data_IF_197218243508
#
_entry.id   IF_197218243508
#
_cell.length_a   1.000
_cell.length_b   1.000
_cell.length_c   1.000
_cell.angle_alpha   90.00
_cell.angle_beta   90.00
_cell.angle_gamma   90.00
#
_symmetry.space_group_name_H-M   'P 1'
#
loop_
_entity.id
_entity.type
_entity.pdbx_description
1 polymer ?
#
# COMPACT_ATOMS: atom_id res chain seq x y z
N UNK A 1 -23.55 -10.44 -0.94
CA UNK A 1 -23.01 -9.76 -1.38
C UNK A 1 -22.79 -8.46 -0.94
N UNK A 2 -21.73 -7.95 -0.66
CA UNK A 2 -21.53 -6.37 0.15
C UNK A 2 -20.23 -6.96 -0.29
N UNK A 3 -19.27 -5.08 0.55
CA UNK A 3 -17.99 -4.81 0.59
C UNK A 3 -18.15 -5.39 2.16
N UNK A 4 -16.83 -5.70 2.68
CA UNK A 4 -16.21 -6.00 4.08
C UNK A 4 -16.88 -4.28 4.74
N UNK A 5 -16.22 -3.86 4.77
CA UNK A 5 -16.49 -2.95 5.14
C UNK A 5 -16.08 -1.66 3.77
N UNK A 6 -16.52 -0.04 4.59
CA UNK A 6 -16.69 0.81 4.19
C UNK A 6 -15.62 1.44 3.13
N UNK A 7 -14.18 0.77 3.12
CA UNK A 7 -13.05 0.93 2.85
C UNK A 7 -12.69 -0.03 1.75
N UNK A 8 -13.64 -1.05 1.55
CA UNK A 8 -13.44 -2.19 0.99
C UNK A 8 -13.44 -2.21 -0.71
N UNK A 9 -13.38 -1.13 -1.13
CA UNK A 9 -13.90 -0.88 -2.76
C UNK A 9 -13.20 -0.06 -2.89
N UNK A 10 -12.53 -0.23 -4.13
CA UNK A 10 -12.04 0.64 -4.98
C UNK A 10 -11.63 0.86 -6.88
N UNK A 11 -12.28 1.81 -7.30
CA UNK A 11 -12.68 1.77 -8.61
C UNK A 11 -11.34 1.88 -9.55
N UNK A 12 -11.55 0.54 -10.14
CA UNK A 12 -10.02 0.44 -11.70
C UNK A 12 -10.88 0.45 -12.68
N UNK A 13 -9.62 0.20 -13.86
CA UNK A 13 -10.10 0.36 -14.95
C UNK A 13 -11.11 0.03 -15.73
N UNK A 14 -11.53 -1.67 -15.33
CA UNK A 14 -12.38 -2.03 -15.84
C UNK A 14 -13.46 -2.03 -14.82
N UNK A 15 -13.46 -1.07 -13.92
CA UNK A 15 -15.36 -1.60 -12.76
C UNK A 15 -14.30 -1.20 -11.78
N UNK A 16 -14.88 -1.66 -10.50
CA UNK A 16 -14.64 -1.41 -9.22
C UNK A 16 -13.83 -3.02 -8.45
N UNK A 17 -13.60 -3.29 -7.61
CA UNK A 17 -12.75 -4.26 -6.72
C UNK A 17 -13.19 -4.53 -5.76
N UNK A 18 -14.02 -5.09 -5.42
CA UNK A 18 -14.56 -5.42 -3.79
C UNK A 18 -14.06 -6.40 -2.96
N UNK A 19 -13.66 -5.95 -1.88
CA UNK A 19 -13.32 -7.59 -0.79
C UNK A 19 -14.45 -7.19 -0.13
N UNK A 20 -15.08 -8.65 -0.88
CA UNK A 20 -16.48 -8.80 -0.05
C UNK A 20 -16.15 -9.73 1.91
N UNK A 21 -17.16 -9.91 2.15
CA UNK A 21 -17.49 -11.24 3.53
C UNK A 21 -16.86 -12.49 3.29
N UNK A 22 -16.65 -12.68 2.05
CA UNK A 22 -16.11 -14.19 1.46
C UNK A 22 -15.89 -14.52 0.34
N UNK A 23 -15.37 -13.45 -0.76
CA UNK A 23 -14.71 -13.63 -1.63
C UNK A 23 -14.40 -11.87 -1.66
N UNK A 24 -13.26 -12.02 -2.99
CA UNK A 24 -12.76 -11.00 -3.80
C UNK A 24 -13.58 -10.55 -5.18
N UNK A 25 -14.03 -10.11 -5.66
CA UNK A 25 -14.68 -9.85 -7.20
C UNK A 25 -14.58 -8.83 -7.64
N UNK A 26 -14.44 -8.15 -9.11
CA UNK A 26 -14.61 -7.20 -9.60
C UNK A 26 -16.15 -7.03 -10.01
N UNK A 27 -16.53 -5.74 -10.22
CA UNK A 27 -18.20 -5.63 -10.38
C UNK A 27 -17.95 -4.66 -11.76
N UNK A 28 -18.36 -5.13 -12.81
CA UNK A 28 -18.32 -3.81 -13.93
C UNK A 28 -20.12 -3.37 -14.43
N UNK A 29 -20.47 -3.31 -13.21
CA UNK A 29 -21.69 -2.76 -13.18
C UNK A 29 -22.95 -3.33 -14.05
N UNK A 30 -22.76 -4.78 -14.74
CA UNK A 30 -23.49 -5.94 -15.02
C UNK A 30 -23.26 -7.32 -14.54
N UNK A 31 -21.95 -7.43 -14.28
CA UNK A 31 -21.47 -8.63 -13.61
C UNK A 31 -20.84 -8.90 -12.36
N UNK A 32 -20.80 -9.63 -11.69
CA UNK A 32 -19.94 -9.56 -10.59
C UNK A 32 -18.96 -11.36 -10.97
N UNK A 33 -17.62 -10.77 -11.26
CA UNK A 33 -16.47 -12.18 -11.22
C UNK A 33 -15.48 -12.08 -10.25
N UNK A 34 -15.48 -13.19 -9.32
CA UNK A 34 -14.61 -13.37 -8.79
C UNK A 34 -13.33 -13.23 -8.90
N UNK A 35 -12.33 -12.71 -8.29
CA UNK A 35 -10.99 -12.60 -8.55
C UNK A 35 -10.70 -14.27 -7.81
N UNK A 36 -10.48 -14.27 -6.90
CA UNK A 36 -9.93 -15.44 -5.85
C UNK A 36 -10.15 -16.75 -6.05
N UNK A 37 -9.53 -18.15 -6.47
CA UNK A 37 -9.26 -19.50 -6.82
C UNK A 37 -9.70 -19.84 -4.98
N UNK A 38 -10.13 -21.09 -5.19
CA UNK A 38 -10.57 -21.61 -3.85
C UNK A 38 -9.52 -21.22 -2.64
N UNK A 39 -8.25 -21.93 -3.25
CA UNK A 39 -6.84 -21.92 -2.42
C UNK A 39 -7.01 -20.58 -1.86
N UNK A 40 -6.71 -19.52 -2.33
CA UNK A 40 -6.46 -18.32 -2.12
C UNK A 40 -8.05 -17.91 -1.25
N UNK A 41 -8.94 -17.91 -1.50
CA UNK A 41 -9.90 -17.49 -0.79
C UNK A 41 -10.20 -18.86 0.90
N UNK A 42 -9.82 -19.32 1.03
CA UNK A 42 -9.78 -20.03 2.24
C UNK A 42 -8.66 -19.41 2.97
N UNK A 43 -7.21 -19.25 2.58
CA UNK A 43 -6.75 -18.70 3.21
C UNK A 43 -6.33 -17.55 3.53
N UNK A 44 -7.25 -16.57 2.51
CA UNK A 44 -7.60 -15.06 3.53
C UNK A 44 -8.83 -15.03 4.41
N UNK A 45 -9.64 -15.91 3.68
CA UNK A 45 -11.19 -15.42 4.92
C UNK A 45 -10.67 -16.14 6.28
N UNK A 46 -10.58 -17.74 5.89
CA UNK A 46 -10.05 -18.46 7.48
C UNK A 46 -8.83 -17.74 8.23
N UNK A 47 -8.24 -16.87 7.88
CA UNK A 47 -6.94 -16.28 8.59
C UNK A 47 -7.89 -14.83 9.30
N UNK A 48 -8.87 -14.28 8.64
CA UNK A 48 -9.20 -12.82 8.51
C UNK A 48 -9.73 -12.88 10.18
N UNK A 49 -9.35 -11.33 10.82
CA UNK A 49 -9.82 -11.18 12.31
C UNK A 49 -11.22 -10.51 11.99
N UNK A 50 -12.68 -11.62 11.93
CA UNK A 50 -14.11 -10.86 12.60
C UNK A 50 -14.39 -10.08 13.35
N UNK A 51 -13.23 -9.77 14.00
CA UNK A 51 -13.48 -8.80 15.19
C UNK A 51 -13.26 -7.53 14.75
N UNK A 52 -12.21 -7.37 13.83
CA UNK A 52 -11.68 -6.10 13.66
C UNK A 52 -11.72 -5.72 11.80
N UNK A 53 -12.67 -6.31 11.49
CA UNK A 53 -13.29 -5.93 9.89
C UNK A 53 -12.75 -4.86 9.64
N UNK A 54 -13.39 -4.04 10.08
CA UNK A 54 -13.71 -2.24 10.02
C UNK A 54 -12.33 -1.76 9.80
N UNK A 55 -11.26 -2.30 9.90
CA UNK A 55 -9.95 -2.24 9.52
C UNK A 55 -9.49 -2.55 8.53
N UNK A 56 -10.52 -3.92 8.07
CA UNK A 56 -9.92 -3.51 6.15
C UNK A 56 -9.85 -2.73 5.14
N UNK A 57 -9.21 -2.88 4.58
CA UNK A 57 -9.48 -1.08 3.41
C UNK A 57 -8.53 -1.88 2.39
N UNK A 58 -8.50 -1.39 1.18
CA UNK A 58 -8.31 -1.47 -0.23
C UNK A 58 -7.38 -0.20 -1.02
N UNK A 59 -6.55 -0.35 -1.63
CA UNK A 59 -5.91 0.36 -2.27
C UNK A 59 -5.36 -0.13 -3.23
N UNK A 60 -5.04 0.79 -4.70
CA UNK A 60 -5.13 0.74 -5.95
C UNK A 60 -3.47 0.94 -6.11
N UNK A 61 -2.79 0.25 -7.26
CA UNK A 61 -1.39 0.64 -7.01
C UNK A 61 -1.28 0.77 -8.65
N UNK A 62 -1.74 1.79 -9.04
CA UNK A 62 -2.17 2.05 -11.02
C UNK A 62 -0.38 1.83 -11.41
N UNK A 63 0.49 1.93 -10.78
CA UNK A 63 1.77 1.89 -11.34
C UNK A 63 2.54 0.70 -11.46
N UNK A 64 1.55 -0.92 -11.06
CA UNK A 64 1.82 -1.40 -10.82
C UNK A 64 1.05 -2.60 -11.55
N UNK A 65 0.04 -1.98 -11.40
CA UNK A 65 -1.66 -2.61 -11.69
C UNK A 65 -1.71 -3.44 -11.01
N UNK A 66 -1.74 -3.24 -10.01
CA UNK A 66 -2.01 -4.04 -8.39
C UNK A 66 -3.19 -3.84 -8.07
N UNK A 67 -4.35 -4.18 -7.11
CA UNK A 67 -4.89 -3.76 -6.01
C UNK A 67 -4.75 -4.95 -4.95
N UNK A 68 -4.37 -3.91 -3.81
CA UNK A 68 -4.13 -4.52 -2.33
C UNK A 68 -5.00 -4.20 -1.40
N UNK A 69 -5.39 -5.54 -0.65
CA UNK A 69 -6.51 -6.14 -0.02
C UNK A 69 -5.94 -5.97 1.07
N UNK A 70 -5.46 -5.00 2.01
CA UNK A 70 -5.16 -5.27 3.37
C UNK A 70 -6.37 -5.40 4.49
N UNK A 71 -5.67 -6.24 5.42
CA UNK A 71 -6.79 -6.85 6.27
C UNK A 71 -5.81 -7.37 7.56
N UNK A 72 -6.44 -7.55 8.64
CA UNK A 72 -5.57 -8.15 10.10
C UNK A 72 -5.74 -9.71 9.98
N UNK A 73 -5.03 -10.60 10.55
CA UNK A 73 -5.10 -11.65 10.45
C UNK A 73 -5.61 -12.18 12.06
N UNK A 74 -5.98 -13.53 12.28
CA UNK A 74 -6.74 -13.38 13.55
C UNK A 74 -6.08 -12.90 14.85
N UNK A 75 -4.64 -12.43 14.95
CA UNK A 75 -4.30 -12.44 16.04
C UNK A 75 -3.77 -11.18 16.06
N UNK A 76 -3.82 -10.03 15.29
CA UNK A 76 -3.26 -8.99 14.98
C UNK A 76 -4.88 -7.90 15.07
N UNK A 77 -4.32 -6.69 15.62
CA UNK A 77 -5.62 -5.33 15.57
C UNK A 77 -5.43 -4.65 14.09
N UNK A 78 -4.48 -4.46 13.98
CA UNK A 78 -4.28 -3.64 12.41
C UNK A 78 -3.71 -4.66 11.34
N UNK A 79 -4.44 -4.39 10.16
CA UNK A 79 -4.18 -4.88 8.61
C UNK A 79 -2.25 -5.44 8.49
N UNK A 80 -2.41 -6.44 8.81
CA UNK A 80 -1.09 -6.81 8.78
C UNK A 80 -0.49 -7.95 8.03
N UNK A 81 -1.96 -8.04 6.77
CA UNK A 81 -1.71 -9.14 5.89
C UNK A 81 -2.30 -7.97 4.53
N UNK A 82 -1.42 -8.15 3.28
CA UNK A 82 -1.81 -7.86 2.10
C UNK A 82 -2.19 -9.23 1.09
N UNK A 83 -3.51 -8.95 0.37
CA UNK A 83 -4.03 -9.83 -0.30
C UNK A 83 -3.78 -9.09 -1.83
N UNK A 84 -2.50 -9.20 -2.91
CA UNK A 84 -1.97 -8.47 -3.82
C UNK A 84 -2.85 -9.27 -5.00
N UNK A 85 -3.44 -8.51 -5.63
CA UNK A 85 -4.31 -8.71 -7.42
C UNK A 85 -4.03 -8.51 -8.59
N UNK A 86 -2.93 -8.77 -9.07
CA UNK A 86 -2.56 -7.44 -10.45
C UNK A 86 -3.84 -7.86 -11.66
N UNK A 87 -4.24 -7.13 -11.67
CA UNK A 87 -5.24 -6.81 -12.98
C UNK A 87 -4.50 -7.46 -14.16
N UNK A 88 -3.59 -7.22 -14.79
CA UNK A 88 -2.51 -6.93 -15.83
C UNK A 88 -3.06 -8.68 -16.31
N UNK A 89 -2.26 -9.30 -15.70
CA UNK A 89 -1.89 -10.98 -15.51
C UNK A 89 -2.65 -11.53 -14.60
N UNK A 90 -3.44 -11.13 -13.96
CA UNK A 90 -4.27 -11.54 -13.19
C UNK A 90 -3.51 -13.10 -11.96
N UNK A 91 -2.57 -12.52 -12.00
CA UNK A 91 -1.66 -12.95 -10.48
C UNK A 91 -2.36 -12.40 -9.15
N UNK A 92 -2.15 -13.63 -8.43
CA UNK A 92 -2.56 -13.29 -7.12
C UNK A 92 -1.23 -13.54 -6.11
N UNK A 93 -0.90 -12.86 -4.94
CA UNK A 93 0.04 -13.31 -3.89
C UNK A 93 -0.79 -12.91 -2.73
N UNK A 94 0.04 -12.87 -1.42
CA UNK A 94 -0.35 -12.27 -0.36
C UNK A 94 0.97 -12.37 0.15
N UNK A 95 1.02 -10.64 1.02
CA UNK A 95 2.35 -10.10 1.62
C UNK A 95 1.69 -10.16 3.19
N UNK A 96 2.80 -10.11 3.75
CA UNK A 96 2.97 -9.51 5.02
C UNK A 96 3.49 -8.42 5.44
N UNK A 97 2.83 -7.87 6.00
CA UNK A 97 3.16 -6.06 6.20
C UNK A 97 3.05 -6.09 8.03
N UNK A 98 4.08 -4.80 8.07
CA UNK A 98 3.82 -4.08 9.63
C UNK A 98 2.80 -3.71 9.59
N UNK A 99 2.23 -3.94 10.93
CA UNK A 99 0.95 -3.51 11.25
C UNK A 99 0.03 -1.66 10.82
N UNK A 100 -0.61 -1.99 9.58
CA UNK A 100 -1.19 -0.75 8.98
C UNK A 100 -1.96 -0.28 9.44
N UNK A 101 -2.40 1.09 9.67
CA UNK A 101 -3.79 1.82 10.05
C UNK A 101 -4.09 2.06 8.49
N UNK A 102 -3.61 2.53 7.53
CA UNK A 102 -4.11 2.52 6.20
C UNK A 102 -2.98 3.03 5.16
N UNK A 103 -2.99 2.57 3.71
CA UNK A 103 -2.46 3.03 2.67
C UNK A 103 -3.28 4.03 1.35
N UNK A 104 -1.90 4.68 1.02
CA UNK A 104 -2.24 5.08 -0.24
C UNK A 104 -1.18 5.31 -0.99
N UNK A 105 -1.65 5.61 -2.66
CA UNK A 105 -0.26 6.34 -3.39
C UNK A 105 -0.40 7.51 -3.89
N UNK A 106 0.99 7.69 -3.57
CA UNK A 106 1.32 8.93 -3.36
C UNK A 106 2.70 9.35 -4.33
N UNK A 107 3.06 10.77 -4.96
CA UNK A 107 3.93 11.28 -5.28
C UNK A 107 4.83 11.24 -3.56
N UNK A 108 6.55 10.57 -4.38
CA UNK A 108 7.37 10.87 -3.34
C UNK A 108 8.68 11.53 -4.29
N UNK A 109 8.95 12.58 -3.85
CA UNK A 109 9.98 13.35 -4.19
C UNK A 109 11.35 12.71 -3.88
N UNK A 110 12.08 12.05 -4.97
CA UNK A 110 13.24 11.35 -5.04
C UNK A 110 14.24 12.64 -5.08
N UNK A 111 15.03 12.24 -4.09
CA UNK A 111 15.62 13.46 -3.48
C UNK A 111 16.92 13.12 -4.61
N UNK A 112 17.22 13.28 -5.57
CA UNK A 112 18.34 13.19 -6.53
C UNK A 112 19.37 13.92 -6.09
N UNK A 113 20.41 13.54 -5.14
CA UNK A 113 21.30 14.32 -4.49
C UNK A 113 22.08 13.98 -3.41
N UNK A 114 23.66 13.01 -3.73
CA UNK A 114 24.57 12.80 -2.64
C UNK A 114 24.51 13.72 -1.98
N UNK A 115 23.46 14.58 -0.93
CA UNK A 115 23.29 14.87 0.11
C UNK A 115 22.94 14.62 1.19
N UNK A 116 23.53 14.33 1.94
CA UNK A 116 22.79 14.22 3.82
C UNK A 116 21.85 14.54 4.18
N UNK A 117 20.33 14.05 4.23
CA UNK A 117 19.20 14.29 4.44
C UNK A 117 19.07 15.16 6.09
N UNK A 118 20.30 15.11 6.50
CA UNK A 118 20.56 15.96 7.26
C UNK A 118 20.64 17.38 7.37
N UNK A 119 20.70 17.62 6.30
CA UNK A 119 21.23 19.34 5.85
C UNK A 119 20.14 20.27 5.82
N UNK A 120 18.78 19.57 6.68
CA UNK A 120 17.98 20.79 6.61
C UNK A 120 18.44 21.44 8.52
N UNK A 121 19.30 21.10 9.14
CA UNK A 121 19.75 22.02 9.99
C UNK A 121 21.35 22.29 9.77
N UNK A 122 21.16 23.59 9.29
CA UNK A 122 22.38 24.43 9.17
C UNK A 122 22.41 24.93 7.94
N UNK A 123 22.09 26.25 7.99
CA UNK A 123 22.69 27.15 7.06
C UNK A 123 23.09 27.05 5.26
N UNK A 124 21.90 26.79 5.01
CA UNK A 124 22.27 26.65 3.52
C UNK A 124 21.24 28.02 3.36
N UNK A 125 21.57 28.97 3.11
CA UNK A 125 20.98 30.41 2.51
C UNK A 125 20.32 29.81 0.87
N UNK A 126 19.17 30.26 0.90
CA UNK A 126 18.56 30.37 -0.37
C UNK A 126 19.29 30.34 -1.51
N UNK A 127 20.50 31.16 -1.57
CA UNK A 127 21.67 31.65 -2.93
C UNK A 127 22.36 30.12 -2.72
N UNK A 128 22.44 29.04 -1.93
CA UNK A 128 23.16 27.94 -2.17
C UNK A 128 22.23 26.60 -2.74
N UNK A 129 20.83 27.23 -3.02
CA UNK A 129 20.49 25.98 -3.59
C UNK A 129 21.18 25.93 -5.56
N UNK A 130 21.06 24.66 -5.39
CA UNK A 130 22.10 23.73 -7.08
C UNK A 130 21.04 23.30 -6.95
N UNK A 131 19.86 23.70 -7.83
CA UNK A 131 18.52 23.23 -8.69
C UNK A 131 17.59 24.51 -9.42
N UNK A 132 17.08 24.30 -10.01
CA UNK A 132 16.20 25.42 -10.33
C UNK A 132 14.64 24.96 -9.95
N UNK A 133 14.00 25.65 -9.63
CA UNK A 133 12.40 25.89 -8.73
C UNK A 133 11.49 24.75 -10.27
N UNK A 134 12.01 24.89 -11.27
CA UNK A 134 11.57 24.18 -12.60
C UNK A 134 12.30 22.92 -13.14
N UNK A 135 13.23 22.30 -12.27
CA UNK A 135 13.93 21.36 -12.10
C UNK A 135 12.56 20.03 -11.74
N UNK A 136 12.38 19.23 -12.81
CA UNK A 136 11.30 18.30 -12.94
C UNK A 136 12.03 16.96 -12.27
N UNK A 137 13.68 16.94 -12.16
CA UNK A 137 14.23 15.67 -11.27
C UNK A 137 13.95 15.95 -9.61
N UNK A 138 13.21 17.00 -9.28
CA UNK A 138 12.53 17.45 -8.27
C UNK A 138 11.30 16.77 -7.31
N UNK A 139 10.49 16.56 -8.66
CA UNK A 139 9.08 15.87 -8.65
C UNK A 139 8.64 15.30 -9.69
N UNK A 140 9.55 14.25 -9.78
CA UNK A 140 9.13 12.98 -10.57
C UNK A 140 7.99 12.55 -10.01
N UNK A 141 6.83 12.95 -10.87
CA UNK A 141 5.24 12.84 -10.59
C UNK A 141 5.27 11.11 -11.29
N UNK A 142 6.24 10.58 -11.91
CA UNK A 142 6.56 9.15 -12.25
C UNK A 142 6.76 8.09 -11.46
N UNK A 143 6.92 8.72 -10.26
CA UNK A 143 7.11 7.17 -8.92
C UNK A 143 6.65 8.04 -7.69
N UNK A 144 5.26 7.46 -8.52
CA UNK A 144 4.39 7.22 -7.42
C UNK A 144 4.21 6.23 -6.30
N UNK A 145 4.64 5.86 -5.19
CA UNK A 145 4.51 4.90 -4.13
C UNK A 145 3.40 4.53 -3.28
N UNK A 146 3.47 3.65 -3.29
CA UNK A 146 2.42 2.90 -2.06
C UNK A 146 2.84 3.18 -0.67
N UNK A 147 2.27 4.69 -0.09
CA UNK A 147 2.75 4.69 1.15
C UNK A 147 1.79 4.40 2.55
N UNK A 148 2.25 3.87 3.73
CA UNK A 148 1.81 2.80 4.45
C UNK A 148 1.97 3.72 5.51
N UNK A 149 1.19 3.66 6.39
CA UNK A 149 1.08 4.19 7.84
C UNK A 149 0.80 3.30 8.93
N UNK A 150 1.42 3.51 9.57
CA UNK A 150 1.37 2.45 10.79
C UNK A 150 0.71 3.47 11.67
N UNK A 151 -0.46 2.28 12.68
CA UNK A 151 -1.42 2.94 14.00
C UNK A 151 -0.52 3.34 14.85
N UNK A 152 0.68 3.65 15.05
CA UNK A 152 1.84 4.49 16.57
C UNK A 152 1.37 3.28 17.04
N UNK A 153 2.63 2.76 17.56
CA UNK A 153 2.38 1.85 19.12
C UNK A 153 2.07 2.79 20.08
N UNK A 154 1.71 2.22 21.29
CA UNK A 154 1.06 3.12 22.40
C UNK A 154 2.07 4.22 23.20
N UNK A 155 1.56 5.47 22.71
CA UNK A 155 2.65 6.47 23.17
C UNK A 155 3.78 6.55 22.00
N UNK A 156 3.91 5.66 21.08
CA UNK A 156 5.18 5.89 19.75
C UNK A 156 4.82 7.01 18.87
N UNK A 157 5.50 7.59 18.35
CA UNK A 157 5.29 8.32 16.88
C UNK A 157 5.02 7.08 15.59
N UNK A 158 3.86 7.31 14.95
CA UNK A 158 3.46 6.67 13.89
C UNK A 158 4.62 7.03 13.03
N UNK A 159 4.81 5.27 12.34
CA UNK A 159 6.04 4.95 10.79
C UNK A 159 4.88 5.10 10.00
N UNK A 160 5.59 5.81 8.96
CA UNK A 160 5.34 5.48 7.18
C UNK A 160 6.26 4.55 6.51
N UNK A 161 5.93 3.70 6.06
CA UNK A 161 6.80 2.90 5.32
C UNK A 161 6.63 3.08 4.05
N UNK A 162 7.58 2.27 3.18
CA UNK A 162 7.35 2.75 1.48
C UNK A 162 7.00 1.16 1.55
N UNK A 163 5.86 1.35 -0.11
CA UNK A 163 5.70 -0.59 0.15
C UNK A 163 6.46 -0.73 -1.01
N UNK A 164 7.67 -1.66 -1.64
CA UNK A 164 8.62 -2.30 -2.62
C UNK A 164 9.96 -1.02 -2.77
N UNK A 165 9.84 -0.66 -1.83
CA UNK A 165 11.19 0.00 -1.63
C UNK A 165 12.83 -0.97 -1.81
N UNK A 166 12.40 -2.13 -1.96
CA UNK A 166 13.46 -2.92 -1.91
C UNK A 166 14.01 -3.38 -0.86
N UNK A 167 14.58 -4.34 -0.19
CA UNK A 167 15.62 -5.04 0.57
C UNK A 167 16.76 -3.78 0.46
N UNK A 168 17.09 -3.14 0.75
CA UNK A 168 18.55 -2.93 1.58
C UNK A 168 19.02 -4.07 2.07
N UNK A 169 19.68 -4.74 1.37
CA UNK A 169 20.24 -5.45 2.31
C UNK A 169 21.64 -4.71 3.12
N UNK A 170 21.47 -4.90 4.32
CA UNK A 170 22.41 -4.22 5.06
C UNK A 170 23.78 -4.35 4.98
N UNK A 171 24.31 -3.76 4.26
CA UNK A 171 25.49 -4.14 4.07
C UNK A 171 26.74 -3.53 5.52
N UNK A 172 26.12 -3.87 6.68
CA UNK A 172 27.07 -3.33 7.31
C UNK A 172 26.98 -4.47 8.44
N UNK A 173 28.24 -4.87 7.87
CA UNK A 173 28.94 -6.01 8.59
C UNK A 173 29.61 -6.99 7.93
N UNK A 174 30.66 -7.20 7.48
CA UNK A 174 32.08 -7.42 7.14
C UNK A 174 33.35 -5.96 7.57
#
# INVERSE_FOLDING_TARGET
TGALSRRCMVEINNGHFVFGVNDCYINDGQNLTSVLNQRMRREVFNNLNTTNFERCFVVPYFQKSEVWACYPDRTADYANRALVWNWTDNSIGIRDLPDIAFAHAGAVPTVMGGGDSSSWTGGSTWDNQIGSWDDTLTYDVTSTKLLMASPGIRGGSGEIFLADSGNKEDTENM
#
